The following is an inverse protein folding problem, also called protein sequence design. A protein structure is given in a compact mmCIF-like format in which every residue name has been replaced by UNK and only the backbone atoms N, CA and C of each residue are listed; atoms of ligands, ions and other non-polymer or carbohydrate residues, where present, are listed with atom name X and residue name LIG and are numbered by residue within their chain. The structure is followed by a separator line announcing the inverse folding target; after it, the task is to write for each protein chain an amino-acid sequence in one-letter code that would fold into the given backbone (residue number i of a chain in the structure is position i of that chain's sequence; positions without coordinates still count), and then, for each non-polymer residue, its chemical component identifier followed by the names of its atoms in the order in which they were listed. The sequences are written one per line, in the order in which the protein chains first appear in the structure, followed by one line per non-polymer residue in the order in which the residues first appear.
data_IF_007076583138
#
_entry.id   IF_007076583138
#
_cell.length_a   1.000
_cell.length_b   1.000
_cell.length_c   1.000
_cell.angle_alpha   90.00
_cell.angle_beta   90.00
_cell.angle_gamma   90.00
#
_symmetry.space_group_name_H-M   'P 1'
#
loop_
_entity.id
_entity.type
_entity.pdbx_description
1 polymer ?
#
# COMPACT_ATOMS: atom_id res chain seq x y z
N UNK A 1 -15.57 -5.88 -23.63
CA UNK A 1 -13.97 -5.82 -24.26
C UNK A 1 -13.17 -4.26 -23.63
N UNK A 2 -12.59 -4.27 -22.90
CA UNK A 2 -12.33 -2.66 -22.26
C UNK A 2 -10.53 -2.38 -22.71
N UNK A 3 -10.34 -1.24 -23.55
CA UNK A 3 -9.24 -1.06 -23.36
C UNK A 3 -7.69 -1.69 -22.32
N UNK A 4 -7.63 -1.97 -21.17
CA UNK A 4 -7.30 -2.46 -20.03
C UNK A 4 -6.99 -4.42 -20.52
N UNK A 5 -8.37 -5.07 -21.33
CA UNK A 5 -7.70 -5.84 -21.43
C UNK A 5 -7.07 -6.38 -22.88
N UNK A 6 -6.79 -5.36 -23.29
CA UNK A 6 -5.95 -5.40 -24.65
C UNK A 6 -4.63 -5.11 -24.62
N UNK A 7 -4.06 -4.93 -23.30
CA UNK A 7 -2.88 -4.61 -22.89
C UNK A 7 -1.99 -6.10 -21.80
N UNK A 8 -0.95 -6.05 -22.70
CA UNK A 8 -0.38 -7.65 -21.95
C UNK A 8 -0.03 -7.55 -20.27
N UNK A 9 -0.53 -8.31 -20.10
CA UNK A 9 0.04 -8.82 -18.63
C UNK A 9 1.37 -8.63 -17.77
N UNK A 10 1.47 -7.99 -17.31
CA UNK A 10 3.18 -7.54 -16.66
C UNK A 10 3.52 -9.30 -16.46
N UNK A 11 4.89 -9.57 -16.24
CA UNK A 11 5.74 -10.66 -16.40
C UNK A 11 5.02 -10.86 -15.22
N UNK A 12 5.57 -12.16 -14.45
CA UNK A 12 5.13 -13.23 -13.28
C UNK A 12 6.13 -12.47 -12.08
N UNK A 13 6.93 -12.21 -12.81
CA UNK A 13 8.35 -11.74 -11.52
C UNK A 13 7.98 -10.38 -11.32
N UNK A 14 7.34 -9.45 -12.22
CA UNK A 14 6.86 -8.08 -11.87
C UNK A 14 5.64 -7.95 -11.10
N UNK A 15 4.95 -8.96 -11.31
CA UNK A 15 3.32 -9.32 -10.49
C UNK A 15 3.97 -9.64 -9.04
N UNK A 16 4.47 -10.45 -8.73
CA UNK A 16 5.52 -10.70 -7.60
C UNK A 16 5.82 -9.37 -6.83
N UNK A 17 6.88 -8.53 -7.49
CA UNK A 17 7.49 -8.13 -6.80
C UNK A 17 6.09 -6.26 -6.71
N UNK A 18 5.77 -6.39 -7.66
CA UNK A 18 4.58 -5.60 -6.90
C UNK A 18 3.39 -6.09 -6.16
N UNK A 19 3.53 -7.18 -5.67
CA UNK A 19 2.60 -7.82 -4.73
C UNK A 19 3.10 -7.44 -2.92
N UNK A 20 4.73 -8.02 -3.52
CA UNK A 20 5.67 -7.20 -2.25
C UNK A 20 5.52 -5.91 -2.04
N UNK A 21 5.45 -4.83 -3.04
CA UNK A 21 5.53 -3.33 -2.30
C UNK A 21 4.20 -3.36 -1.53
N UNK A 22 2.81 -4.10 -2.01
CA UNK A 22 2.31 -3.67 -0.51
C UNK A 22 2.12 -4.65 0.45
N UNK A 23 2.35 -6.33 0.44
CA UNK A 23 3.00 -6.70 1.66
C UNK A 23 3.86 -6.43 2.63
N UNK A 24 5.07 -5.88 2.25
CA UNK A 24 6.19 -5.34 2.97
C UNK A 24 5.62 -4.10 4.13
N UNK A 25 4.56 -3.81 3.70
CA UNK A 25 3.70 -3.00 4.94
C UNK A 25 3.62 -3.45 6.16
N UNK A 26 3.61 -4.80 6.24
CA UNK A 26 3.47 -5.64 7.61
C UNK A 26 5.14 -5.65 8.01
N UNK A 27 5.83 -5.17 7.56
CA UNK A 27 7.19 -4.60 8.62
C UNK A 27 6.52 -3.81 9.76
N UNK A 28 5.31 -3.03 9.42
CA UNK A 28 5.01 -2.72 10.86
C UNK A 28 4.98 -3.32 12.00
N UNK A 29 4.88 -4.25 12.43
CA UNK A 29 4.69 -5.79 13.69
C UNK A 29 6.28 -5.76 13.85
N UNK A 30 7.24 -5.29 13.09
CA UNK A 30 8.18 -5.63 13.41
C UNK A 30 8.97 -4.29 13.94
N UNK A 31 8.29 -2.75 13.18
CA UNK A 31 9.30 -1.47 13.77
C UNK A 31 7.38 -0.56 13.51
N UNK A 32 6.89 -0.99 14.45
CA UNK A 32 5.89 0.19 14.81
C UNK A 32 5.41 1.22 14.03
N UNK A 33 4.98 2.30 13.61
CA UNK A 33 4.82 3.65 12.92
C UNK A 33 5.67 3.94 12.10
N UNK A 34 7.01 2.97 11.39
CA UNK A 34 7.55 3.39 10.55
C UNK A 34 8.16 2.47 9.73
N UNK A 35 7.80 0.36 9.89
CA UNK A 35 7.94 -0.46 9.15
C UNK A 35 7.20 -0.40 7.75
N UNK A 36 5.63 -0.04 7.73
CA UNK A 36 4.80 0.04 6.87
C UNK A 36 5.13 1.01 5.80
N UNK A 37 6.12 1.95 6.26
CA UNK A 37 6.42 3.37 5.17
C UNK A 37 7.68 2.67 4.47
N UNK A 38 8.74 1.97 5.39
CA UNK A 38 9.53 1.55 5.17
C UNK A 38 9.83 0.36 4.34
N UNK A 39 9.01 0.09 4.76
CA UNK A 39 9.06 -1.95 3.82
C UNK A 39 8.79 -1.59 2.42
N UNK A 40 7.59 -0.60 1.65
CA UNK A 40 7.28 -0.31 0.17
C UNK A 40 8.58 0.44 -0.13
N UNK A 41 9.08 1.31 0.74
CA UNK A 41 9.82 2.15 0.26
C UNK A 41 10.90 1.54 -0.24
N UNK A 42 11.78 0.75 0.53
CA UNK A 42 13.25 -0.47 0.26
C UNK A 42 12.63 -0.84 -0.94
N UNK A 43 11.62 -1.84 -1.19
CA UNK A 43 10.87 -2.72 -2.23
C UNK A 43 11.09 -1.91 -3.54
N UNK A 44 9.88 -0.90 -3.46
CA UNK A 44 9.80 -0.02 -4.57
C UNK A 44 10.93 0.28 -5.01
N UNK A 45 12.08 1.10 -4.16
CA UNK A 45 13.46 1.72 -4.65
C UNK A 45 14.82 0.64 -5.42
N UNK A 46 14.47 -0.65 -4.93
CA UNK A 46 15.27 -1.75 -5.50
C UNK A 46 14.77 -2.05 -7.05
N UNK A 47 13.15 -1.70 -7.02
CA UNK A 47 12.69 -3.05 -7.73
C UNK A 47 11.83 -2.25 -8.58
N UNK A 48 12.16 -0.78 -8.74
CA UNK A 48 11.04 0.37 -9.58
C UNK A 48 11.67 0.34 -11.09
N UNK A 49 12.74 0.19 -11.44
CA UNK A 49 13.05 -0.07 -12.70
C UNK A 49 13.36 -1.44 -13.76
N UNK A 50 12.64 -2.07 -13.21
CA UNK A 50 12.33 -3.21 -13.65
C UNK A 50 10.94 -3.25 -14.29
N UNK A 51 10.51 -2.74 -14.08
CA UNK A 51 9.04 -2.82 -15.00
C UNK A 51 8.11 -1.78 -14.42
N UNK A 52 7.30 -1.07 -15.13
CA UNK A 52 6.60 0.11 -15.04
C UNK A 52 5.60 0.07 -14.36
N UNK A 53 5.06 -1.48 -14.00
CA UNK A 53 4.22 -1.88 -12.82
C UNK A 53 4.53 -2.29 -11.86
N UNK A 54 5.91 -2.36 -11.20
CA UNK A 54 6.36 -2.56 -10.03
C UNK A 54 6.37 -0.86 -9.49
N UNK A 55 6.72 -0.24 -10.58
CA UNK A 55 7.21 1.20 -10.06
C UNK A 55 5.75 2.20 -9.86
N UNK A 56 4.48 1.98 -10.44
CA UNK A 56 3.14 2.13 -10.85
C UNK A 56 2.59 1.91 -9.01
N UNK A 57 2.69 0.26 -8.63
CA UNK A 57 2.54 -0.33 -7.64
C UNK A 57 3.20 -0.12 -6.12
N UNK A 58 4.33 0.67 -6.47
CA UNK A 58 5.05 0.34 -5.28
C UNK A 58 5.04 2.04 -4.58
N UNK A 59 4.93 2.92 -5.84
CA UNK A 59 4.00 4.34 -5.19
C UNK A 59 3.08 4.76 -4.91
N UNK A 60 1.74 3.13 -4.92
CA UNK A 60 0.74 3.36 -4.72
C UNK A 60 0.69 2.61 -3.64
N UNK A 61 1.31 1.64 -2.92
CA UNK A 61 1.88 1.30 -1.50
C UNK A 61 2.38 2.21 -0.57
N UNK A 62 3.25 2.93 -1.48
CA UNK A 62 3.74 4.43 -0.99
C UNK A 62 3.10 4.92 -0.28
N UNK A 63 2.31 5.59 -1.28
CA UNK A 63 1.17 6.41 -0.65
C UNK A 63 0.47 6.60 -0.17
N UNK A 64 -0.70 4.98 0.27
CA UNK A 64 -1.31 4.58 1.04
C UNK A 64 -0.92 4.22 2.80
N UNK A 65 0.39 3.67 2.33
CA UNK A 65 0.81 3.94 4.31
C UNK A 65 1.18 5.10 4.32
N UNK A 66 1.60 5.72 3.68
CA UNK A 66 1.84 7.59 4.19
C UNK A 66 0.68 8.38 4.63
N UNK A 67 -0.26 7.67 3.76
CA UNK A 67 -1.82 8.46 4.23
C UNK A 67 -2.25 7.89 5.63
N UNK A 68 -2.25 6.59 5.91
CA UNK A 68 -2.69 5.68 6.27
C UNK A 68 -1.51 6.29 7.89
N UNK A 69 -0.29 6.32 8.31
CA UNK A 69 0.38 7.10 8.89
C UNK A 69 0.05 8.23 9.54
N UNK A 70 -0.32 9.03 8.35
CA UNK A 70 -0.99 10.36 9.20
C UNK A 70 -2.50 10.70 9.62
N UNK A 71 -3.08 9.81 9.10
CA UNK A 71 -4.48 9.00 10.01
C UNK A 71 -4.57 8.57 10.97
N UNK A 72 -3.32 7.80 11.80
CA UNK A 72 -3.28 6.92 12.61
C UNK A 72 -2.80 8.46 13.76
N UNK A 73 -1.87 9.36 13.20
CA UNK A 73 -1.41 9.78 14.53
C UNK A 73 -2.26 10.86 14.29
N UNK A 74 -2.92 11.57 13.70
CA UNK A 74 -4.74 12.17 14.00
C UNK A 74 -5.45 11.44 15.00
N UNK A 75 -5.71 10.04 14.52
CA UNK A 75 -6.30 8.89 15.39
C UNK A 75 -5.56 9.14 17.08
N UNK A 76 -4.27 8.98 17.24
CA UNK A 76 -3.51 8.85 18.12
C UNK A 76 -3.66 10.40 19.25
N UNK A 77 -3.76 11.29 18.64
CA UNK A 77 -4.75 12.81 19.15
C UNK A 77 -5.53 12.62 19.51
N UNK A 78 -6.62 12.21 18.79
CA UNK A 78 -8.24 12.04 18.97
C UNK A 78 -7.85 11.34 20.60
N UNK A 79 -7.20 9.89 20.57
CA UNK A 79 -7.13 9.26 21.56
C UNK A 79 -7.42 9.63 23.24
N UNK A 80 -6.80 11.20 23.32
CA UNK A 80 -6.91 11.45 24.61
C UNK A 80 -8.11 12.00 24.45
N UNK A 81 -9.16 11.81 24.06
CA UNK A 81 -10.67 12.48 24.05
C UNK A 81 -11.32 11.13 23.74
N UNK A 82 -10.75 9.87 24.12
CA UNK A 82 -11.77 8.34 24.13
C UNK A 82 -12.03 8.15 22.69
N UNK A 83 -12.27 9.19 21.69
CA UNK A 83 -12.75 8.58 20.18
C UNK A 83 -11.85 8.40 19.98
N UNK A 84 -10.73 8.78 19.69
CA UNK A 84 -9.32 7.91 18.83
C UNK A 84 -9.17 6.40 18.93
N UNK A 85 -9.35 6.10 19.86
CA UNK A 85 -8.71 4.25 20.48
C UNK A 85 -9.98 3.82 19.13
N UNK A 86 -11.28 4.01 19.28
CA UNK A 86 -12.33 3.00 18.02
C UNK A 86 -11.93 3.46 16.72
N UNK A 87 -11.77 4.78 16.38
CA UNK A 87 -11.20 5.50 14.92
C UNK A 87 -9.80 4.69 14.40
N UNK A 88 -8.99 3.99 15.75
CA UNK A 88 -7.52 3.57 15.24
C UNK A 88 -7.64 1.88 14.68
N UNK A 89 -8.96 1.57 15.55
CA UNK A 89 -9.24 -0.01 14.88
C UNK A 89 -9.97 0.45 14.02
N UNK A 90 -10.85 0.77 13.86
CA UNK A 90 -11.68 1.02 12.97
C UNK A 90 -10.78 1.26 11.46
N UNK A 91 -9.91 2.05 11.23
CA UNK A 91 -8.69 2.16 10.16
C UNK A 91 -8.13 1.53 9.93
N UNK A 92 -7.47 0.99 11.05
CA UNK A 92 -6.29 -0.29 10.77
C UNK A 92 -6.95 -1.74 10.20
N UNK A 93 -8.47 -1.76 10.63
CA UNK A 93 -9.04 -3.04 10.09
C UNK A 93 -8.93 -2.54 8.48
N UNK A 94 -9.63 -1.55 8.02
CA UNK A 94 -10.18 -0.92 6.45
C UNK A 94 -8.68 -1.05 6.36
N UNK A 95 -8.04 -0.78 6.41
CA UNK A 95 -6.57 -0.65 5.98
C UNK A 95 -5.65 -2.09 6.03
N UNK A 96 -5.71 -2.93 6.77
CA UNK A 96 -5.02 -4.40 6.38
C UNK A 96 -6.28 -4.62 5.35
N UNK A 97 -7.90 -4.98 5.09
CA UNK A 97 -8.36 -5.49 4.12
C UNK A 97 -7.88 -4.81 3.06
N UNK A 98 -7.57 -3.59 2.24
CA UNK A 98 -7.47 -3.08 1.32
C UNK A 98 -5.55 -3.48 1.01
N UNK A 99 -5.01 -3.30 2.21
CA UNK A 99 -3.32 -4.26 1.71
C UNK A 99 -3.78 -5.47 1.21
N UNK A 100 -4.41 -6.50 1.76
CA UNK A 100 -4.53 -7.59 1.29
C UNK A 100 -5.32 -7.38 -0.05
N UNK A 101 -6.19 -7.11 -0.24
CA UNK A 101 -7.03 -6.38 -1.90
C UNK A 101 -5.86 -6.41 -2.82
N UNK A 102 -4.99 -5.54 -2.46
CA UNK A 102 -4.05 -4.71 -2.88
C UNK A 102 -2.74 -5.41 -4.12
N UNK A 103 -2.48 -6.24 -3.06
CA UNK A 103 -1.59 -7.62 -2.75
C UNK A 103 -1.79 -8.70 -4.16
N UNK A 104 -3.53 -9.22 -3.46
CA UNK A 104 -3.82 -10.53 -4.95
C UNK A 104 -3.63 -9.26 -5.97
N UNK A 105 -4.21 -8.00 -6.58
CA UNK A 105 -4.85 -7.65 -7.65
C UNK A 105 -3.50 -7.67 -8.11
N UNK A 106 -2.34 -7.05 -7.44
CA UNK A 106 -0.96 -6.71 -8.29
C UNK A 106 -0.60 -8.53 -8.89
N UNK A 107 -0.51 -9.04 -8.03
CA UNK A 107 -0.12 -10.50 -8.33
C UNK A 107 -1.05 -11.25 -9.53
N UNK A 108 -2.37 -10.75 -9.59
CA UNK A 108 -2.83 -10.65 -10.58
C UNK A 108 -2.50 -10.00 -11.71
N UNK A 109 -1.97 -8.92 -11.82
CA UNK A 109 -1.01 -7.98 -13.37
C UNK A 109 -2.50 -7.04 -12.80
N UNK A 110 -3.23 -7.16 -12.36
CA UNK A 110 -4.23 -5.76 -12.55
C UNK A 110 -3.46 -4.43 -11.47
N UNK A 111 -3.67 -3.37 -12.04
CA UNK A 111 -3.23 -2.42 -11.53
C UNK A 111 -4.53 -1.92 -9.96
N UNK A 112 -4.15 -2.33 -8.78
CA UNK A 112 -5.03 -1.46 -8.06
C UNK A 112 -4.53 -0.32 -7.69
N UNK A 113 -5.63 0.84 -6.96
CA UNK A 113 -5.67 2.31 -6.90
C UNK A 113 -6.28 1.90 -5.47
N UNK A 114 -5.81 2.69 -4.22
CA UNK A 114 -6.38 2.63 -2.88
C UNK A 114 -7.52 3.87 -2.87
N UNK A 115 -8.63 3.71 -2.76
CA UNK A 115 -9.80 4.64 -1.97
C UNK A 115 -9.01 5.73 -0.84
N UNK A 116 -9.74 7.26 -0.96
CA UNK A 116 -9.71 7.59 -0.01
C UNK A 116 -7.58 7.95 0.58
N UNK A 117 -6.80 8.00 -0.87
CA UNK A 117 -5.47 7.74 -0.93
C UNK A 117 -4.86 9.45 -1.46
N UNK A 118 -3.75 9.83 -0.08
CA UNK A 118 -3.43 10.95 -0.79
C UNK A 118 -2.08 10.37 -1.82
N UNK A 119 -1.91 11.20 -2.82
CA UNK A 119 -0.98 10.67 -3.54
C UNK A 119 0.46 11.84 -3.60
N UNK A 120 1.04 11.52 -2.61
CA UNK A 120 2.39 12.30 -2.02
C UNK A 120 3.55 12.12 -3.06
N UNK A 121 3.73 10.64 -3.38
CA UNK A 121 4.26 10.40 -4.41
C UNK A 121 3.95 10.09 -5.67
N UNK A 122 4.74 11.19 -6.77
CA UNK A 122 4.09 11.01 -8.11
C UNK A 122 5.26 10.62 -8.95
#
# INVERSE_FOLDING_TARGET
MTDQDLVPLPSREARQWAMFCHYSSFFWFLAPMIGNVIGPLIVWQLKKDMDPFVDQQGKEALNFQLTFSIVMMICGLLAWILIGFPLMVLVSVVALVLVVIAGIRANEGKPYRYPFCWRLVK
#
